data_IF_531100763328
#
_entry.id   IF_531100763328
#
_cell.length_a   1.000
_cell.length_b   1.000
_cell.length_c   1.000
_cell.angle_alpha   90.00
_cell.angle_beta   90.00
_cell.angle_gamma   90.00
#
_symmetry.space_group_name_H-M   'P 1'
#
loop_
_entity.id
_entity.type
_entity.pdbx_description
1 polymer ?
#
# COMPACT_ATOMS: atom_id res chain seq x y z
N UNK A 1 -49.22 -25.67 32.87
CA UNK A 1 -47.50 -25.54 33.12
C UNK A 1 -46.84 -26.22 32.36
N UNK A 2 -47.40 -27.19 31.35
CA UNK A 2 -46.51 -27.76 30.34
C UNK A 2 -45.97 -26.92 29.44
N UNK A 3 -47.37 -26.38 28.91
CA UNK A 3 -47.93 -25.54 27.79
C UNK A 3 -46.87 -23.99 28.17
N UNK A 4 -46.54 -23.35 29.42
CA UNK A 4 -46.31 -22.45 29.42
C UNK A 4 -44.50 -22.91 29.15
N UNK A 5 -44.17 -24.14 29.80
CA UNK A 5 -42.80 -24.40 29.84
C UNK A 5 -42.32 -24.44 27.66
N UNK A 6 -43.29 -24.91 27.25
CA UNK A 6 -43.08 -24.90 25.61
C UNK A 6 -43.16 -23.68 24.73
N UNK A 7 -43.78 -22.60 25.62
CA UNK A 7 -43.71 -21.52 25.34
C UNK A 7 -42.85 -20.36 25.48
N UNK A 8 -42.13 -20.86 26.59
CA UNK A 8 -40.82 -20.54 26.95
C UNK A 8 -39.50 -20.86 26.42
N UNK A 9 -39.88 -22.13 25.64
CA UNK A 9 -38.43 -22.33 24.61
C UNK A 9 -38.46 -22.07 23.48
N UNK A 10 -39.90 -21.50 23.14
CA UNK A 10 -39.72 -21.07 21.74
C UNK A 10 -39.60 -19.60 21.74
N UNK A 11 -39.52 -18.85 23.01
CA UNK A 11 -38.09 -17.43 23.06
C UNK A 11 -37.10 -17.89 23.05
N UNK A 12 -36.25 -18.75 23.32
CA UNK A 12 -35.10 -19.06 23.77
C UNK A 12 -34.72 -19.55 22.15
N UNK A 13 -35.29 -20.01 21.17
CA UNK A 13 -34.58 -20.45 19.93
C UNK A 13 -34.82 -19.41 18.74
N UNK A 14 -35.26 -17.92 19.23
CA UNK A 14 -35.13 -16.98 17.91
C UNK A 14 -33.88 -16.36 18.04
N UNK A 15 -32.93 -15.87 19.07
CA UNK A 15 -31.99 -15.00 19.00
C UNK A 15 -30.73 -15.16 18.16
N UNK A 16 -30.49 -16.23 17.40
CA UNK A 16 -29.66 -16.64 16.65
C UNK A 16 -29.52 -16.89 15.24
N UNK A 17 -29.86 -15.40 14.64
CA UNK A 17 -30.19 -15.13 13.25
C UNK A 17 -29.38 -13.75 13.57
N UNK A 18 -28.22 -14.03 14.02
CA UNK A 18 -27.10 -12.24 13.33
C UNK A 18 -26.00 -13.61 12.33
N UNK A 19 -26.56 -13.94 11.19
CA UNK A 19 -25.33 -14.02 10.30
C UNK A 19 -25.01 -12.95 9.71
N UNK A 20 -24.27 -12.04 10.51
CA UNK A 20 -23.17 -11.49 9.85
C UNK A 20 -22.50 -11.91 8.63
N UNK A 21 -23.28 -11.74 6.98
CA UNK A 21 -22.46 -12.13 5.90
C UNK A 21 -21.33 -10.85 5.83
N UNK A 22 -20.70 -11.25 6.59
CA UNK A 22 -19.47 -10.03 5.81
C UNK A 22 -19.00 -10.67 4.57
N UNK A 23 -19.65 -9.62 3.59
CA UNK A 23 -19.45 -9.53 2.67
C UNK A 23 -17.60 -9.47 1.88
N UNK A 24 -17.12 -10.88 1.93
CA UNK A 24 -15.57 -10.49 1.44
C UNK A 24 -15.42 -9.47 -0.01
N UNK A 25 -15.93 -8.55 0.36
CA UNK A 25 -15.01 -7.55 -1.07
C UNK A 25 -13.81 -8.28 -1.26
N UNK A 26 -13.41 -8.58 -2.56
CA UNK A 26 -12.53 -9.34 -2.48
C UNK A 26 -11.44 -8.24 -2.93
N UNK A 27 -10.11 -8.57 -2.90
CA UNK A 27 -8.66 -7.81 -2.91
C UNK A 27 -8.79 -6.55 -4.11
N UNK A 28 -8.57 -6.06 -4.09
CA UNK A 28 -8.35 -4.87 -5.34
C UNK A 28 -6.95 -4.84 -5.45
N UNK A 29 -6.36 -4.83 -6.87
CA UNK A 29 -5.27 -4.73 -7.37
C UNK A 29 -4.93 -2.83 -8.22
N UNK A 30 -4.56 -2.45 -7.45
CA UNK A 30 -4.13 -1.25 -8.35
C UNK A 30 -2.82 -1.15 -8.66
N UNK A 31 -2.47 -0.28 -9.74
CA UNK A 31 -0.88 0.44 -10.23
C UNK A 31 -0.87 1.98 -10.08
N UNK A 32 0.06 2.08 -10.05
CA UNK A 32 0.41 3.33 -9.65
C UNK A 32 1.84 3.92 -9.73
N UNK A 33 1.64 4.93 -10.63
CA UNK A 33 2.98 5.44 -10.89
C UNK A 33 3.68 5.99 -9.83
N UNK A 34 5.27 5.94 -10.09
CA UNK A 34 6.34 6.34 -8.93
C UNK A 34 7.05 6.49 -9.47
N UNK A 35 7.14 8.01 -9.98
CA UNK A 35 8.44 8.32 -11.31
C UNK A 35 9.69 8.54 -10.67
N UNK A 36 9.77 8.64 -9.10
CA UNK A 36 11.12 9.20 -7.79
C UNK A 36 11.43 7.52 -7.96
N UNK A 37 10.99 6.54 -8.40
CA UNK A 37 11.79 5.46 -7.46
C UNK A 37 13.10 4.90 -8.66
N UNK A 38 14.33 5.09 -8.40
CA UNK A 38 15.32 4.83 -8.91
C UNK A 38 16.33 3.42 -8.68
N UNK A 39 16.53 3.17 -8.33
CA UNK A 39 16.66 1.47 -7.67
C UNK A 39 15.94 0.46 -6.55
N UNK A 40 16.86 -0.64 -6.43
CA UNK A 40 16.22 -1.92 -5.70
C UNK A 40 16.13 -0.99 -4.09
N UNK A 41 17.02 -0.44 -3.61
CA UNK A 41 17.10 0.40 -2.70
C UNK A 41 15.50 1.21 -2.02
N UNK A 42 15.44 2.12 -3.43
CA UNK A 42 13.99 2.92 -3.12
C UNK A 42 12.93 1.74 -3.08
N UNK A 43 12.55 0.71 -4.08
CA UNK A 43 11.95 -0.29 -3.70
C UNK A 43 11.65 -0.87 -2.79
N UNK A 44 12.91 -1.35 -2.71
CA UNK A 44 12.72 -2.30 -0.93
C UNK A 44 12.06 -1.48 0.30
N UNK A 45 12.45 0.16 0.01
CA UNK A 45 11.90 1.18 0.84
C UNK A 45 10.41 0.94 0.95
N UNK A 46 9.61 1.09 -0.22
CA UNK A 46 8.75 1.53 -0.77
C UNK A 46 8.03 0.42 -0.37
N UNK A 47 8.52 -1.22 -0.53
CA UNK A 47 7.70 -2.44 -0.37
C UNK A 47 7.38 -2.54 1.30
N UNK A 48 8.49 -2.24 2.33
CA UNK A 48 8.30 -2.56 3.76
C UNK A 48 7.72 -1.34 4.15
N UNK A 49 7.58 -0.09 3.62
CA UNK A 49 6.45 1.04 4.43
C UNK A 49 5.14 0.39 4.26
N UNK A 50 4.65 0.27 2.84
CA UNK A 50 3.64 0.02 2.54
C UNK A 50 3.35 -1.50 3.07
N UNK A 51 3.80 -2.38 3.53
CA UNK A 51 2.93 -3.64 4.44
C UNK A 51 3.09 -3.53 5.62
N UNK A 52 3.54 -2.57 6.38
CA UNK A 52 2.88 -2.33 7.63
C UNK A 52 1.88 -1.33 7.44
N UNK A 53 1.11 -0.84 6.40
CA UNK A 53 -0.17 -0.45 6.31
C UNK A 53 -1.30 -1.35 6.06
N UNK A 54 -1.98 -0.89 6.89
CA UNK A 54 -3.09 -1.40 7.16
C UNK A 54 -4.42 -1.33 6.13
N UNK A 55 -4.62 -2.73 6.16
CA UNK A 55 -5.45 -3.10 4.97
C UNK A 55 -4.83 -3.06 3.37
N UNK A 56 -3.05 -2.77 3.41
CA UNK A 56 -2.40 -3.65 2.36
C UNK A 56 -2.50 -5.16 2.42
N UNK A 57 -2.56 -5.72 1.35
CA UNK A 57 -2.41 -7.59 0.97
C UNK A 57 -0.91 -7.45 0.83
N UNK A 58 -0.71 -6.71 -0.57
CA UNK A 58 0.76 -7.38 -1.14
C UNK A 58 1.46 -5.85 -1.59
N UNK A 59 2.66 -6.23 -2.15
CA UNK A 59 3.46 -4.99 -3.16
C UNK A 59 4.19 -5.29 -3.71
N UNK A 60 3.97 -5.10 -4.81
CA UNK A 60 5.65 -5.00 -5.56
C UNK A 60 5.79 -3.14 -6.79
N UNK A 61 7.20 -3.65 -6.40
CA UNK A 61 7.63 -2.17 -7.12
C UNK A 61 7.68 -3.02 -8.30
N UNK A 62 7.74 -1.87 -9.74
CA UNK A 62 8.70 -2.49 -10.66
C UNK A 62 9.20 -1.35 -10.82
N UNK A 63 10.74 -1.01 -10.78
CA UNK A 63 11.76 -0.01 -10.71
C UNK A 63 12.08 0.17 -11.97
N UNK A 64 11.99 -0.54 -13.30
CA UNK A 64 12.06 -0.30 -14.79
C UNK A 64 11.03 0.32 -15.35
N UNK A 65 9.41 0.14 -14.91
CA UNK A 65 8.76 1.13 -15.36
C UNK A 65 8.22 1.59 -14.73
N UNK A 66 8.84 2.18 -13.19
CA UNK A 66 8.44 3.38 -12.14
C UNK A 66 6.74 3.27 -11.62
N UNK A 67 6.56 1.78 -12.16
CA UNK A 67 4.93 1.58 -11.46
C UNK A 67 5.17 1.10 -10.06
N UNK A 68 4.26 0.85 -9.31
CA UNK A 68 4.05 0.53 -7.81
C UNK A 68 2.79 -0.42 -8.18
N UNK A 69 2.23 -1.51 -8.01
CA UNK A 69 1.16 -2.19 -8.17
C UNK A 69 1.10 -3.25 -6.87
N UNK A 70 0.48 -2.40 -6.13
CA UNK A 70 -0.46 -2.69 -4.82
C UNK A 70 -1.47 -3.66 -5.00
N UNK A 71 -2.03 -4.37 -4.15
CA UNK A 71 -3.12 -5.55 -3.54
C UNK A 71 -3.90 -4.92 -1.87
N UNK A 72 -4.68 -4.36 -1.96
CA UNK A 72 -5.16 -3.94 -0.66
C UNK A 72 -7.06 -4.45 -0.39
N UNK A 73 -7.07 -4.43 0.89
CA UNK A 73 -8.67 -4.78 1.27
C UNK A 73 -9.75 -3.69 1.12
N UNK A 74 -10.37 -3.29 0.33
CA UNK A 74 -10.94 -1.75 -0.04
C UNK A 74 -12.00 -1.86 1.31
N UNK A 75 -12.14 -2.63 2.29
CA UNK A 75 -13.30 -2.69 3.18
C UNK A 75 -12.31 -1.62 3.97
N UNK A 76 -10.73 -1.62 4.35
CA UNK A 76 -9.58 -1.37 5.38
C UNK A 76 -9.32 0.12 4.47
N UNK A 77 -9.18 -0.12 3.16
CA UNK A 77 -8.13 0.84 2.70
C UNK A 77 -8.37 1.21 1.30
N UNK A 78 -8.12 2.94 0.67
CA UNK A 78 -8.80 2.72 -0.12
C UNK A 78 -7.20 3.27 -1.74
N UNK A 79 -7.62 3.55 -2.66
CA UNK A 79 -6.38 3.84 -3.72
C UNK A 79 -5.75 5.13 -3.36
N UNK A 80 -6.63 6.46 -2.67
CA UNK A 80 -6.24 7.33 -2.03
C UNK A 80 -4.45 7.50 -1.07
N UNK A 81 -5.48 7.34 0.04
CA UNK A 81 -4.83 6.24 1.25
C UNK A 81 -3.20 5.66 0.73
N UNK A 82 -3.91 4.61 -0.31
CA UNK A 82 -2.63 3.85 -0.89
C UNK A 82 -1.20 4.70 -1.73
N UNK A 83 -1.74 5.38 -2.17
CA UNK A 83 -1.05 6.99 -2.55
C UNK A 83 -0.23 7.75 -1.63
N UNK A 84 -1.00 8.12 -0.58
CA UNK A 84 -0.74 9.17 0.32
C UNK A 84 0.23 8.19 1.36
N UNK A 85 0.38 6.88 1.04
CA UNK A 85 1.34 6.40 2.22
C UNK A 85 2.24 6.13 1.19
N UNK A 86 2.38 5.76 -0.22
CA UNK A 86 3.51 6.23 -1.04
C UNK A 86 4.20 7.67 -0.84
N UNK A 87 3.60 8.68 -0.65
CA UNK A 87 4.01 10.19 -0.67
C UNK A 87 4.39 10.30 1.33
N UNK A 88 4.24 9.61 1.75
CA UNK A 88 4.86 9.39 3.05
C UNK A 88 5.88 8.79 3.32
N UNK A 89 5.97 7.90 2.30
CA UNK A 89 7.60 7.12 2.17
C UNK A 89 8.61 8.29 1.84
N UNK A 90 8.00 9.05 1.48
CA UNK A 90 9.01 10.26 0.80
C UNK A 90 9.08 10.11 -1.22
N UNK A 91 8.03 9.47 -1.41
CA UNK A 91 8.23 9.35 -3.18
C UNK A 91 6.80 9.64 -3.66
N UNK A 92 6.32 9.71 -4.96
CA UNK A 92 5.74 10.90 -5.65
C UNK A 92 4.71 9.87 -6.13
N UNK A 93 3.28 9.25 -6.30
CA UNK A 93 2.57 8.88 -6.49
C UNK A 93 1.31 9.05 -7.14
N UNK A 94 1.44 8.69 -8.73
CA UNK A 94 0.67 9.65 -9.66
C UNK A 94 0.49 10.84 -9.27
N UNK A 95 -0.73 11.66 -9.11
CA UNK A 95 -1.08 12.98 -8.50
C UNK A 95 -0.62 13.60 -7.33
N UNK A 96 -0.50 12.56 -6.49
CA UNK A 96 0.21 12.89 -4.82
C UNK A 96 1.42 13.02 -5.34
N UNK A 97 1.81 14.12 -4.77
CA UNK A 97 3.60 14.71 -4.41
C UNK A 97 3.99 13.90 -3.30
N UNK A 98 4.97 13.57 -3.05
CA UNK A 98 5.84 13.00 -1.47
C UNK A 98 5.92 14.15 -0.87
N UNK A 99 5.45 13.56 0.41
CA UNK A 99 5.63 14.77 1.84
C UNK A 99 7.15 15.22 2.18
N UNK A 100 7.07 16.06 2.01
CA UNK A 100 8.25 17.04 1.91
C UNK A 100 9.25 16.73 3.50
N UNK A 101 8.86 16.61 4.03
CA UNK A 101 9.26 16.06 5.52
C UNK A 101 9.96 14.65 5.48
N UNK A 102 9.40 13.59 5.01
CA UNK A 102 9.44 12.18 4.52
C UNK A 102 10.79 12.47 3.63
N UNK A 103 10.45 13.23 2.73
CA UNK A 103 11.43 13.81 1.67
C UNK A 103 13.01 13.64 2.03
N UNK A 104 12.60 15.13 3.40
CA UNK A 104 14.12 15.29 3.50
C UNK A 104 15.10 13.94 4.27
N UNK A 105 13.96 13.31 4.88
CA UNK A 105 14.65 11.84 5.75
C UNK A 105 15.03 10.82 4.52
N UNK A 106 14.81 11.20 3.71
CA UNK A 106 15.32 10.31 2.60
C UNK A 106 17.38 10.00 3.07
N UNK A 107 17.65 9.17 2.99
CA UNK A 107 18.84 8.86 2.56
C UNK A 107 19.21 9.76 1.10
N UNK A 108 20.60 10.54 0.75
CA UNK A 108 20.91 11.11 -0.31
C UNK A 108 20.56 10.45 -1.37
N UNK A 109 20.63 8.92 -1.82
CA UNK A 109 20.73 8.19 -3.01
C UNK A 109 19.13 7.66 -3.15
N UNK A 110 18.17 8.11 -2.34
CA UNK A 110 17.19 8.05 -2.50
C UNK A 110 16.27 9.33 -2.72
N UNK A 111 16.75 10.71 -3.06
CA UNK A 111 16.32 11.86 -2.94
C UNK A 111 16.06 11.95 -5.17
N UNK A 112 15.41 12.84 -5.44
CA UNK A 112 15.69 13.20 -6.82
C UNK A 112 16.85 13.51 -6.92
N UNK A 113 17.03 13.40 -8.43
CA UNK A 113 18.41 13.70 -8.77
C UNK A 113 18.60 15.32 -9.21
N UNK A 114 17.83 16.59 -8.93
CA UNK A 114 17.82 17.81 -8.96
C UNK A 114 18.01 18.22 -7.84
N UNK A 115 18.21 17.63 -6.16
CA UNK A 115 18.57 17.49 -5.45
C UNK A 115 19.63 16.96 -5.02
N UNK A 116 20.54 16.53 -5.89
CA UNK A 116 21.87 15.64 -5.64
C UNK A 116 21.60 14.38 -5.22
N UNK A 117 20.63 13.34 -5.55
CA UNK A 117 20.32 12.31 -5.33
C UNK A 117 20.18 11.40 -6.81
N UNK A 118 20.08 10.06 -6.09
CA UNK A 118 19.99 8.96 -6.85
C UNK A 118 21.85 8.55 -7.09
N UNK A 119 21.47 7.29 -8.10
CA UNK A 119 22.35 6.65 -8.53
C UNK A 119 22.88 7.25 -9.88
N UNK A 120 24.10 7.83 -10.61
CA UNK A 120 24.21 8.04 -11.95
C UNK A 120 24.03 7.19 -12.86
N UNK A 121 22.91 6.47 -13.63
CA UNK A 121 22.63 5.62 -14.06
C UNK A 121 22.95 6.29 -16.00
N UNK A 122 23.64 7.12 -16.44
CA UNK A 122 24.57 8.23 -17.47
C UNK A 122 25.61 7.88 -17.57
N UNK A 123 26.62 7.44 -17.36
CA UNK A 123 28.12 7.48 -17.90
C UNK A 123 28.61 5.63 -18.61
N UNK A 124 27.75 5.66 -20.08
CA UNK A 124 29.15 4.39 -19.98
C UNK A 124 30.15 4.19 -19.70
N UNK A 125 30.90 3.14 -19.69
CA UNK A 125 32.18 2.82 -18.64
C UNK A 125 33.11 3.63 -20.06
N UNK A 126 33.74 4.69 -19.87
CA UNK A 126 34.76 4.89 -20.85
C UNK A 126 36.03 3.95 -20.84
N UNK A 127 36.27 2.94 -21.58
CA UNK A 127 36.89 2.27 -21.67
C UNK A 127 38.31 3.24 -21.95
N UNK A 128 39.34 2.59 -20.83
CA UNK A 128 40.54 3.41 -20.49
C UNK A 128 41.51 2.68 -21.59
N UNK A 129 41.84 3.50 -23.02
CA UNK A 129 42.80 2.62 -23.82
C UNK A 129 44.32 2.74 -23.07
#
# INVERSE_FOLDING_TARGET
MRILKLLLVFLFAGTSMAMAQQAKKGIVTSKINTPTIQCESCKNRIEKYLTKEDGVKSVKVDVKKKITTVQFYPDRTNIENVKTAIANAGYDADDVTANPDSYTALPTCCKKPEDGGGMEQSKPAKKKG
#
